data_IF_551201658066
#
_entry.id   IF_551201658066
#
_cell.length_a   1.000
_cell.length_b   1.000
_cell.length_c   1.000
_cell.angle_alpha   90.00
_cell.angle_beta   90.00
_cell.angle_gamma   90.00
#
_symmetry.space_group_name_H-M   'P 1'
#
loop_
_entity.id
_entity.type
_entity.pdbx_description
1 polymer ?
#
# COMPACT_ATOMS: atom_id res chain seq x y z
N UNK A 1 -15.49 4.89 3.20
CA UNK A 1 -14.22 4.52 2.37
C UNK A 1 -13.84 3.60 2.73
N UNK A 2 -13.44 2.82 1.89
CA UNK A 2 -13.02 1.20 2.05
C UNK A 2 -11.76 0.90 1.10
N UNK A 3 -10.39 1.01 1.63
CA UNK A 3 -9.18 0.17 1.29
C UNK A 3 -9.36 -1.82 0.66
N UNK A 4 -9.66 -2.07 0.15
CA UNK A 4 -9.67 -3.38 0.03
C UNK A 4 -8.80 -4.29 -1.14
N UNK A 5 -8.20 -5.33 -0.90
CA UNK A 5 -7.60 -6.12 -2.65
C UNK A 5 -8.74 -7.12 -2.78
N UNK A 6 -8.92 -7.01 -3.85
CA UNK A 6 -10.27 -7.68 -4.38
C UNK A 6 -9.44 -8.96 -4.99
N UNK A 7 -10.74 -10.05 -5.23
CA UNK A 7 -10.95 -11.36 -5.79
C UNK A 7 -9.63 -11.27 -6.91
N UNK A 8 -9.91 -10.36 -8.08
CA UNK A 8 -9.36 -10.11 -9.00
C UNK A 8 -7.97 -9.98 -8.61
N UNK A 9 -7.15 -9.36 -7.39
CA UNK A 9 -5.89 -8.90 -7.48
C UNK A 9 -5.53 -7.58 -7.62
N UNK A 10 -6.97 -6.96 -8.10
CA UNK A 10 -6.77 -5.12 -7.82
C UNK A 10 -7.09 -4.73 -6.42
N UNK A 11 -5.97 -3.91 -6.09
CA UNK A 11 -6.73 -3.45 -4.38
C UNK A 11 -6.72 -1.65 -5.21
N UNK A 12 -8.03 -1.71 -4.58
CA UNK A 12 -9.19 -0.53 -4.81
C UNK A 12 -9.43 0.20 -3.41
N UNK A 13 -9.27 1.77 -3.20
CA UNK A 13 -9.83 2.92 -2.77
C UNK A 13 -11.34 3.40 -3.10
N UNK A 14 -12.11 2.96 -2.52
CA UNK A 14 -12.89 3.42 -2.83
C UNK A 14 -13.86 3.93 -1.83
N UNK A 15 -14.91 5.20 -2.44
CA UNK A 15 -16.31 6.20 -1.91
C UNK A 15 -17.22 5.73 -2.04
N UNK A 16 -17.91 4.83 -1.69
CA UNK A 16 -18.80 4.12 -1.72
C UNK A 16 -19.10 3.34 -2.73
N UNK A 17 -19.20 3.21 -3.76
CA UNK A 17 -19.04 2.47 -5.35
C UNK A 17 -18.46 3.24 -6.31
N UNK A 18 -17.81 4.04 -5.87
CA UNK A 18 -17.03 5.06 -6.76
C UNK A 18 -15.63 4.57 -6.75
N UNK A 19 -14.53 4.29 -7.42
CA UNK A 19 -13.17 4.25 -7.08
C UNK A 19 -12.14 5.50 -7.45
N UNK A 20 -11.47 5.47 -6.63
CA UNK A 20 -10.97 6.64 -6.50
C UNK A 20 -9.21 6.22 -6.52
N UNK A 21 -9.10 5.31 -6.15
CA UNK A 21 -7.54 4.75 -6.42
C UNK A 21 -7.73 3.51 -6.61
N UNK A 22 -6.59 2.78 -7.16
CA UNK A 22 -6.39 1.44 -7.38
C UNK A 22 -4.90 1.66 -8.01
N UNK A 23 -4.26 0.19 -8.02
CA UNK A 23 -2.96 -0.30 -8.22
C UNK A 23 -3.06 -0.69 -10.26
N UNK A 24 -3.97 -0.86 -10.21
CA UNK A 24 -4.43 -1.32 -11.76
C UNK A 24 -3.54 -2.99 -12.10
N UNK A 25 -4.18 -3.40 -11.23
CA UNK A 25 -3.30 -5.26 -11.25
C UNK A 25 -4.50 -5.63 -11.22
N UNK A 26 -5.80 -6.00 -12.07
CA UNK A 26 -6.52 -6.87 -11.81
C UNK A 26 -6.64 -7.76 -12.96
N UNK A 27 -6.40 -8.52 -12.55
CA UNK A 27 -6.91 -10.25 -13.11
C UNK A 27 -5.21 -10.92 -13.30
N UNK A 28 -4.39 -10.41 -12.85
CA UNK A 28 -3.19 -10.39 -13.27
C UNK A 28 -2.90 -11.38 -11.86
N UNK A 29 -3.11 -12.21 -10.94
CA UNK A 29 -2.95 -12.89 -10.70
C UNK A 29 -4.27 -13.43 -9.12
N UNK A 30 -4.08 -14.31 -8.41
CA UNK A 30 -4.91 -14.92 -7.40
C UNK A 30 -4.37 -14.46 -5.72
N UNK A 31 -5.09 -14.89 -5.27
CA UNK A 31 -5.02 -14.97 -3.56
C UNK A 31 -3.53 -13.52 -3.09
N UNK A 32 -4.24 -11.97 -3.31
CA UNK A 32 -3.20 -11.49 -3.53
C UNK A 32 -3.27 -10.57 -1.99
N UNK A 33 -2.58 -9.79 -1.48
CA UNK A 33 -2.73 -9.67 0.02
C UNK A 33 -1.47 -8.24 -0.05
N UNK A 34 -1.68 -7.23 0.71
CA UNK A 34 -0.89 -6.22 1.12
C UNK A 34 0.08 -6.53 2.18
N UNK A 35 0.98 -6.14 1.82
CA UNK A 35 2.22 -6.41 3.39
C UNK A 35 2.83 -4.92 3.49
N UNK A 36 2.79 -4.82 4.65
CA UNK A 36 3.51 -3.69 4.76
C UNK A 36 4.63 -4.60 5.48
N UNK A 37 6.34 -3.71 4.70
CA UNK A 37 7.40 -3.87 5.24
C UNK A 37 8.14 -3.76 6.30
N UNK A 38 9.38 -4.49 6.61
CA UNK A 38 9.90 -3.93 7.88
C UNK A 38 10.98 -2.49 7.14
N UNK A 39 10.96 -2.35 6.12
CA UNK A 39 11.93 -1.46 5.37
C UNK A 39 11.22 -0.43 5.10
N UNK A 40 9.54 -0.43 5.56
CA UNK A 40 8.60 0.50 4.93
C UNK A 40 8.13 0.68 3.59
N UNK A 41 8.29 -0.43 2.96
CA UNK A 41 7.62 -0.66 1.69
C UNK A 41 6.11 -1.27 1.93
N UNK A 42 5.69 -0.66 0.89
CA UNK A 42 3.81 -1.18 1.03
C UNK A 42 3.53 -2.09 -0.02
N UNK A 43 3.69 -3.59 -0.43
CA UNK A 43 3.67 -4.15 -1.54
C UNK A 43 2.41 -4.88 -1.67
N UNK A 44 2.16 -4.58 -2.78
CA UNK A 44 0.98 -6.10 -3.08
C UNK A 44 1.33 -7.70 -3.57
N UNK A 45 1.50 -8.40 -3.16
CA UNK A 45 1.94 -9.81 -3.83
C UNK A 45 1.07 -10.89 -3.72
N UNK A 46 1.39 -11.58 -4.86
CA UNK A 46 0.06 -12.94 -5.20
C UNK A 46 0.84 -14.22 -4.21
N UNK A 47 0.06 -14.79 -4.54
CA UNK A 47 0.07 -16.26 -3.67
C UNK A 47 1.45 -16.76 -3.50
N UNK A 48 2.12 -16.86 -4.54
CA UNK A 48 3.62 -17.24 -4.54
C UNK A 48 4.92 -16.24 -4.33
N UNK A 49 4.73 -14.78 -3.99
CA UNK A 49 5.11 -14.30 -3.16
C UNK A 49 6.66 -13.42 -4.06
N UNK A 50 6.99 -14.27 -5.63
CA UNK A 50 7.98 -14.04 -5.94
C UNK A 50 8.09 -12.89 -6.34
N UNK A 51 7.56 -12.04 -7.26
CA UNK A 51 7.26 -10.62 -7.56
C UNK A 51 6.08 -10.03 -7.33
N UNK A 52 6.46 -8.68 -6.50
CA UNK A 52 5.60 -8.35 -6.55
C UNK A 52 4.32 -7.66 -7.58
N UNK A 53 3.20 -7.55 -7.47
CA UNK A 53 2.44 -7.08 -8.02
C UNK A 53 2.26 -5.30 -8.07
N UNK A 54 2.48 -4.55 -6.97
CA UNK A 54 2.64 -3.23 -7.27
C UNK A 54 3.64 -3.12 -5.78
N UNK A 55 3.95 -2.19 -5.56
CA UNK A 55 4.91 -1.39 -4.82
C UNK A 55 4.94 -0.09 -4.55
N UNK A 56 4.70 0.91 -3.53
CA UNK A 56 4.68 2.08 -2.84
C UNK A 56 6.35 2.64 -3.53
N UNK A 57 7.38 2.04 -3.32
CA UNK A 57 8.95 2.14 -3.66
C UNK A 57 9.61 3.42 -2.43
N UNK A 58 8.73 2.50 -1.34
CA UNK A 58 9.27 3.61 0.26
C UNK A 58 10.13 3.23 1.07
N UNK A 59 10.61 1.85 0.40
CA UNK A 59 11.88 1.19 1.25
C UNK A 59 13.19 1.71 1.65
N UNK A 60 13.80 1.92 2.53
CA UNK A 60 15.10 2.27 2.79
C UNK A 60 16.04 1.62 2.29
N UNK A 61 17.07 2.28 1.62
CA UNK A 61 17.77 1.86 0.74
C UNK A 61 19.21 0.99 1.35
N UNK A 62 19.44 0.87 2.72
CA UNK A 62 20.65 0.80 3.49
C UNK A 62 20.17 -0.79 3.59
N UNK A 63 21.05 -1.32 3.64
CA UNK A 63 20.90 -3.11 3.79
C UNK A 63 20.87 -3.35 5.62
N UNK A 64 19.49 -4.01 5.75
CA UNK A 64 19.51 -4.59 7.08
C UNK A 64 18.73 -3.26 7.59
N UNK A 65 18.10 -2.03 6.61
CA UNK A 65 17.15 -1.09 7.73
C UNK A 65 15.75 -1.60 7.90
N UNK A 66 15.78 -0.89 9.36
CA UNK A 66 14.21 -1.18 9.12
C UNK A 66 13.64 0.67 9.30
N UNK A 67 12.57 0.43 8.73
CA UNK A 67 12.05 1.87 8.75
C UNK A 67 10.34 1.33 9.28
N UNK A 68 9.78 1.56 10.74
CA UNK A 68 9.03 1.22 11.66
C UNK A 68 7.83 2.37 10.61
N UNK A 69 6.43 1.84 9.69
CA UNK A 69 5.79 2.95 9.34
C UNK A 69 4.73 2.60 9.37
N UNK A 70 3.60 3.17 9.28
CA UNK A 70 2.39 3.18 9.80
C UNK A 70 1.34 3.53 7.79
N UNK A 71 -0.12 3.11 7.99
CA UNK A 71 -0.87 3.13 6.79
C UNK A 71 -2.23 3.78 7.15
N UNK A 72 -2.29 5.30 7.18
CA UNK A 72 -3.35 6.37 7.85
C UNK A 72 -4.83 6.72 6.93
N UNK A 73 -5.85 6.05 7.28
CA UNK A 73 -6.85 6.94 6.85
C UNK A 73 -7.21 8.25 7.24
N UNK A 74 -6.61 9.54 6.60
CA UNK A 74 -6.79 11.12 7.38
C UNK A 74 -8.39 10.91 7.09
N UNK A 75 -8.51 12.51 7.83
CA UNK A 75 -10.12 12.96 7.99
C UNK A 75 -10.31 13.77 6.52
N UNK A 76 -9.64 14.28 5.85
CA UNK A 76 -9.23 14.60 4.86
C UNK A 76 -9.53 13.70 3.41
N UNK A 77 -9.87 12.33 4.28
CA UNK A 77 -9.97 11.12 2.90
C UNK A 77 -9.07 10.47 2.45
N UNK A 78 -7.44 11.19 2.41
CA UNK A 78 -6.14 10.81 2.13
C UNK A 78 -5.87 9.52 2.62
N UNK A 79 -5.87 8.49 1.84
CA UNK A 79 -5.02 7.08 2.55
C UNK A 79 -3.41 7.26 2.13
N UNK A 80 -2.71 7.74 3.41
CA UNK A 80 -1.51 8.06 3.71
C UNK A 80 -0.19 7.26 4.46
N UNK A 81 0.94 6.46 3.41
CA UNK A 81 2.07 6.39 4.51
C UNK A 81 2.79 7.08 5.11
N UNK A 82 3.00 6.43 6.55
CA UNK A 82 4.05 7.68 6.99
C UNK A 82 4.57 6.66 7.25
N UNK A 83 6.45 7.07 7.12
CA UNK A 83 7.64 6.80 8.31
C UNK A 83 7.32 7.13 10.12
N UNK A 84 6.93 6.20 10.80
CA UNK A 84 6.57 6.27 12.24
C UNK A 84 7.68 7.20 12.80
N UNK A 85 7.76 8.37 13.96
CA UNK A 85 8.74 9.32 14.30
C UNK A 85 8.23 10.65 14.84
N UNK A 86 8.93 11.20 15.15
CA UNK A 86 8.41 12.41 15.61
C UNK A 86 9.04 13.88 14.93
N UNK A 87 9.08 14.36 13.88
CA UNK A 87 7.94 14.26 13.15
C UNK A 87 7.99 12.72 12.22
N UNK A 88 6.12 12.47 12.22
CA UNK A 88 6.17 11.20 11.35
C UNK A 88 6.50 11.84 9.53
N UNK A 89 6.54 11.25 9.20
CA UNK A 89 6.84 11.78 7.28
C UNK A 89 6.33 10.87 6.09
N UNK A 90 5.84 11.55 6.05
CA UNK A 90 4.81 11.51 4.26
C UNK A 90 5.52 10.67 3.40
N UNK A 91 5.32 9.16 3.06
CA UNK A 91 6.16 8.51 2.45
C UNK A 91 5.62 8.88 0.87
N UNK A 92 4.14 8.02 1.25
CA UNK A 92 3.47 7.78 0.02
C UNK A 92 2.31 8.31 0.37
N UNK A 93 1.15 8.40 -0.65
CA UNK A 93 -0.21 8.80 -0.75
C UNK A 93 -1.17 8.51 -2.19
N UNK A 94 -1.94 8.10 -1.56
CA UNK A 94 -3.43 7.86 -2.93
C UNK A 94 -3.68 9.56 -3.73
N UNK A 95 -3.57 10.21 -3.10
CA UNK A 95 -3.11 11.62 -3.83
C UNK A 95 -4.83 12.35 -4.11
N UNK A 96 -6.08 11.58 -2.70
CA UNK A 96 -7.06 12.06 -2.79
C UNK A 96 -7.43 12.84 -2.72
#
# INVERSE_FOLDING_TARGET
>A
YVFLVQKDCNAVYYYKNIVIWNTKTYGMSFDCKFRLQEDGNFVLYSAFDLKPLYATETYCKKFNCVKPSMLILQLDCNLVLYEDGKPSISMWSTKT
#
